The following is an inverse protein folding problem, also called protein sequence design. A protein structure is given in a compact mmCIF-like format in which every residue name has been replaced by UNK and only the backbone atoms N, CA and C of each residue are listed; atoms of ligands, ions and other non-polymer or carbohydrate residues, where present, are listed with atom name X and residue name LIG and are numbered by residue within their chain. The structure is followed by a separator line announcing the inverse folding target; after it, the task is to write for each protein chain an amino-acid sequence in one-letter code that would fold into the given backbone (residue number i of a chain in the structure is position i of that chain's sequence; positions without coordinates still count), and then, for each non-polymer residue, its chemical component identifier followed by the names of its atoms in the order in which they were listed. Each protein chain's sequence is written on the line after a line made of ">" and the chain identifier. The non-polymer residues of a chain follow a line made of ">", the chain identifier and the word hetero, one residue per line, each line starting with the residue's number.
data_IF_705204308249
#
_entry.id   IF_705204308249
#
_cell.length_a   1.000
_cell.length_b   1.000
_cell.length_c   1.000
_cell.angle_alpha   90.00
_cell.angle_beta   90.00
_cell.angle_gamma   90.00
#
_symmetry.space_group_name_H-M   'P 1'
#
loop_
_entity.id
_entity.type
_entity.pdbx_description
1 polymer ?
#
# COMPACT_ATOMS: atom_id res chain seq x y z
N UNK A 1 27.50 57.45 6.31
CA UNK A 1 26.58 55.87 5.74
C UNK A 1 27.33 55.19 5.26
N UNK A 2 27.32 53.95 7.06
CA UNK A 2 28.39 52.75 6.39
C UNK A 2 28.25 51.81 5.13
N UNK A 3 28.73 51.06 4.76
CA UNK A 3 29.18 50.79 3.41
C UNK A 3 28.18 49.06 3.48
N UNK A 4 28.27 49.18 4.95
CA UNK A 4 27.56 47.75 5.30
C UNK A 4 25.90 47.68 5.08
N UNK A 5 25.29 48.83 4.82
CA UNK A 5 23.51 49.20 4.60
C UNK A 5 23.28 48.54 3.32
N UNK A 6 24.21 49.01 2.40
CA UNK A 6 23.89 49.18 0.66
C UNK A 6 24.24 47.29 0.60
N UNK A 7 25.60 46.90 1.34
CA UNK A 7 25.83 45.35 1.18
C UNK A 7 24.70 44.79 1.59
N UNK A 8 24.29 44.67 2.48
CA UNK A 8 22.76 43.82 3.28
C UNK A 8 21.73 43.57 2.50
N UNK A 9 21.22 44.56 1.54
CA UNK A 9 19.98 45.30 0.89
C UNK A 9 20.60 44.42 -0.50
N UNK A 10 22.16 44.51 -0.93
CA UNK A 10 22.46 43.62 -2.29
C UNK A 10 22.52 42.11 -1.83
N UNK A 11 22.75 41.64 -0.44
CA UNK A 11 22.65 40.60 -0.68
C UNK A 11 21.33 39.81 -0.13
N UNK A 12 20.42 40.38 0.30
CA UNK A 12 18.99 40.77 0.20
C UNK A 12 18.25 40.36 -1.48
N UNK A 13 18.20 40.71 -2.01
CA UNK A 13 17.97 41.23 -3.36
C UNK A 13 18.29 40.12 -4.08
N UNK A 14 19.57 39.30 -4.03
CA UNK A 14 20.65 38.18 -4.62
C UNK A 14 20.22 37.07 -3.92
N UNK A 15 19.67 36.76 -2.65
CA UNK A 15 18.72 35.72 -2.40
C UNK A 15 17.77 35.85 -2.29
N UNK A 16 16.46 36.99 -2.71
CA UNK A 16 15.14 36.71 -3.05
C UNK A 16 15.20 36.69 -4.58
N UNK A 17 16.16 36.95 -5.72
CA UNK A 17 16.35 36.61 -6.70
C UNK A 17 16.67 35.07 -6.89
N UNK A 18 17.54 34.52 -6.26
CA UNK A 18 18.10 33.39 -6.03
C UNK A 18 17.17 32.00 -5.95
N UNK A 19 16.03 32.85 -4.94
CA UNK A 19 14.89 31.78 -4.46
C UNK A 19 14.06 32.13 -5.35
N UNK A 20 13.14 33.08 -5.93
CA UNK A 20 12.01 33.25 -6.74
C UNK A 20 13.09 32.40 -8.27
N UNK A 21 14.11 32.55 -8.59
CA UNK A 21 14.63 31.71 -9.47
C UNK A 21 14.47 30.26 -9.17
N UNK A 22 14.64 29.53 -8.07
CA UNK A 22 14.43 28.35 -7.58
C UNK A 22 13.15 28.19 -7.56
N UNK A 23 12.56 29.06 -6.75
CA UNK A 23 11.03 28.36 -7.13
C UNK A 23 10.34 28.36 -8.03
N UNK A 24 10.58 29.18 -8.98
CA UNK A 24 9.76 29.00 -10.28
C UNK A 24 10.24 27.59 -11.49
N UNK A 25 11.73 27.61 -11.61
CA UNK A 25 12.12 26.06 -11.75
C UNK A 25 11.88 25.07 -10.72
N UNK A 26 11.49 24.91 -9.27
CA UNK A 26 10.78 23.96 -9.07
C UNK A 26 9.72 23.66 -9.37
N UNK A 27 8.62 24.60 -9.35
CA UNK A 27 7.02 24.39 -10.09
C UNK A 27 7.26 23.88 -11.14
N UNK A 28 7.89 24.66 -11.94
CA UNK A 28 8.29 23.78 -13.54
C UNK A 28 8.48 22.17 -13.48
N UNK A 29 9.46 22.12 -12.52
CA UNK A 29 9.96 20.59 -12.46
C UNK A 29 8.98 19.71 -11.64
N UNK A 30 7.94 20.20 -11.17
CA UNK A 30 7.02 19.01 -10.37
C UNK A 30 5.55 18.83 -11.13
N UNK A 31 6.39 19.29 -12.54
CA UNK A 31 4.88 19.03 -13.81
C UNK A 31 4.99 17.84 -14.52
N UNK A 32 6.65 17.14 -14.54
CA UNK A 32 7.49 15.65 -15.00
C UNK A 32 8.13 14.89 -14.08
N UNK A 33 7.55 14.00 -13.77
CA UNK A 33 8.46 12.75 -13.54
C UNK A 33 9.24 12.23 -14.12
N UNK A 34 10.60 11.99 -14.27
CA UNK A 34 11.58 11.15 -15.11
C UNK A 34 11.47 9.45 -14.73
N UNK A 35 11.47 8.70 -15.22
CA UNK A 35 11.69 7.25 -14.76
C UNK A 35 13.48 7.30 -13.79
N UNK A 36 13.25 6.78 -12.82
CA UNK A 36 14.19 6.60 -12.48
C UNK A 36 15.47 5.34 -13.12
N UNK A 37 16.41 5.36 -12.80
CA UNK A 37 17.34 4.52 -13.29
C UNK A 37 17.26 3.17 -12.54
N UNK A 38 17.25 1.88 -13.21
CA UNK A 38 17.21 0.78 -12.84
C UNK A 38 17.31 0.42 -11.05
N UNK A 39 16.79 0.00 -10.28
CA UNK A 39 17.25 0.06 -9.19
C UNK A 39 18.27 -1.23 -8.25
N UNK A 40 18.84 -1.89 -9.61
CA UNK A 40 19.95 -2.33 -9.10
C UNK A 40 21.25 -1.72 -9.38
N UNK A 41 21.05 -1.59 -10.42
CA UNK A 41 22.15 0.20 -10.98
C UNK A 41 22.47 0.85 -9.92
N UNK A 42 21.40 1.11 -9.54
CA UNK A 42 21.16 2.17 -8.32
C UNK A 42 22.06 1.88 -7.12
N UNK A 43 21.27 0.03 -6.67
CA UNK A 43 21.61 -0.14 -5.62
C UNK A 43 23.13 -0.22 -5.80
N UNK A 44 23.88 -0.85 -6.61
CA UNK A 44 25.84 -1.16 -7.28
C UNK A 44 26.30 0.46 -6.66
N UNK A 45 25.78 1.20 -7.74
CA UNK A 45 26.49 2.67 -7.54
C UNK A 45 26.40 3.21 -6.08
N UNK A 46 25.20 2.71 -5.36
CA UNK A 46 24.88 4.03 -4.43
C UNK A 46 26.19 3.30 -2.91
N UNK A 47 26.09 1.74 -3.26
CA UNK A 47 26.57 1.27 -2.56
C UNK A 47 25.88 1.46 -0.43
N UNK A 48 26.89 1.49 0.29
CA UNK A 48 26.40 2.17 1.35
C UNK A 48 25.23 3.23 1.45
N UNK A 49 25.21 4.28 0.37
CA UNK A 49 24.54 4.81 0.56
C UNK A 49 23.39 4.74 -0.29
N UNK A 50 22.96 3.51 -0.62
CA UNK A 50 21.62 2.61 -0.98
C UNK A 50 20.23 3.36 -0.20
N UNK A 51 20.48 3.19 0.93
CA UNK A 51 19.35 4.01 1.81
C UNK A 51 18.78 5.21 1.67
N UNK A 52 19.38 6.41 1.34
CA UNK A 52 19.53 7.66 1.35
C UNK A 52 19.13 7.62 -0.16
N UNK A 53 19.50 6.91 -1.11
CA UNK A 53 19.28 7.32 -2.90
C UNK A 53 17.22 6.17 -2.32
N UNK A 54 17.46 5.53 -1.58
CA UNK A 54 16.04 5.27 -1.56
C UNK A 54 14.92 6.23 -0.98
N UNK A 55 15.53 6.86 -0.05
CA UNK A 55 14.62 8.06 0.36
C UNK A 55 14.41 8.99 -0.59
N UNK A 56 15.37 9.39 -1.31
CA UNK A 56 15.21 10.42 -2.63
C UNK A 56 14.19 10.24 -3.68
N UNK A 57 14.19 8.43 -4.19
CA UNK A 57 12.95 8.27 -4.70
C UNK A 57 11.98 8.23 -4.08
N UNK A 58 11.83 7.90 -3.04
CA UNK A 58 10.41 8.03 -2.54
C UNK A 58 10.30 9.80 -2.55
N UNK A 59 10.92 11.08 -1.97
CA UNK A 59 10.47 11.92 -1.54
C UNK A 59 10.43 12.60 -3.41
N UNK A 60 10.84 12.26 -4.33
CA UNK A 60 10.54 12.67 -6.09
C UNK A 60 9.19 12.57 -6.23
N UNK A 61 8.89 11.15 -5.60
CA UNK A 61 7.59 10.37 -6.31
C UNK A 61 6.60 11.46 -5.29
N UNK A 62 6.81 11.64 -3.65
CA UNK A 62 6.13 12.32 -2.70
C UNK A 62 5.92 13.71 -3.22
N UNK A 63 7.05 14.68 -3.73
CA UNK A 63 6.79 16.11 -4.07
C UNK A 63 6.12 16.21 -5.24
N UNK A 64 6.48 15.20 -6.54
CA UNK A 64 5.68 15.18 -7.87
C UNK A 64 4.12 15.33 -7.55
N UNK A 65 3.52 14.05 -7.01
CA UNK A 65 1.92 13.69 -6.46
C UNK A 65 1.93 14.82 -5.48
N UNK A 66 2.50 15.17 -5.10
CA UNK A 66 1.68 16.58 -4.29
C UNK A 66 1.79 17.82 -5.42
N UNK A 67 2.32 18.23 -5.95
CA UNK A 67 2.31 19.41 -7.29
C UNK A 67 1.42 18.95 -8.09
N UNK A 68 0.67 17.63 -8.61
CA UNK A 68 -0.53 16.97 -9.66
C UNK A 68 -1.25 18.31 -9.23
N UNK A 69 -1.79 18.46 -10.36
CA UNK A 69 -2.99 19.37 -10.82
C UNK A 69 -4.35 18.50 -10.96
N UNK A 70 -5.44 18.64 -10.33
CA UNK A 70 -6.85 18.19 -10.27
C UNK A 70 -6.85 18.28 -11.66
N UNK A 71 -7.39 16.99 -12.18
CA UNK A 71 -7.99 16.71 -13.24
C UNK A 71 -6.71 16.03 -14.54
N UNK A 72 -5.66 16.16 -13.89
CA UNK A 72 -4.54 15.66 -14.96
C UNK A 72 -5.05 13.76 -14.48
N UNK A 73 -4.49 13.40 -15.92
CA UNK A 73 -4.72 11.84 -16.25
C UNK A 73 -3.87 11.31 -15.58
N UNK A 74 -3.87 10.18 -14.63
CA UNK A 74 -2.84 9.50 -13.63
C UNK A 74 -2.63 8.52 -14.43
N UNK A 75 -2.96 8.34 -16.02
CA UNK A 75 -1.62 7.38 -16.56
C UNK A 75 -0.73 8.00 -17.53
N UNK A 76 -0.74 9.02 -17.47
CA UNK A 76 0.38 10.14 -17.99
C UNK A 76 1.77 10.07 -16.83
N UNK A 77 1.47 9.67 -15.50
CA UNK A 77 2.31 9.64 -14.49
C UNK A 77 2.33 8.54 -13.71
N UNK A 78 2.16 7.83 -13.60
CA UNK A 78 1.85 6.49 -12.69
C UNK A 78 2.48 4.98 -12.98
N UNK A 79 3.27 5.17 -14.33
CA UNK A 79 4.40 4.41 -14.55
C UNK A 79 5.78 4.98 -14.39
N UNK A 80 5.95 6.23 -13.83
CA UNK A 80 7.40 6.79 -13.24
C UNK A 80 7.04 7.08 -12.15
N UNK A 81 5.89 6.70 -10.95
CA UNK A 81 5.51 6.79 -10.08
C UNK A 81 5.94 5.23 -9.13
N UNK A 82 5.59 4.74 -10.17
CA UNK A 82 5.07 2.75 -9.79
C UNK A 82 7.10 2.63 -10.01
N UNK A 83 7.49 2.71 -10.50
CA UNK A 83 9.19 2.22 -10.87
C UNK A 83 9.85 3.22 -9.62
N UNK A 84 9.82 4.84 -9.23
CA UNK A 84 10.43 5.46 -7.70
C UNK A 84 9.85 5.02 -7.09
N UNK A 85 8.40 4.06 -6.45
CA UNK A 85 8.17 3.21 -5.75
C UNK A 85 8.85 1.89 -5.21
N UNK A 86 9.16 0.92 -6.77
CA UNK A 86 9.77 0.17 -6.67
C UNK A 86 11.43 0.27 -6.21
N UNK A 87 12.17 1.14 -6.94
CA UNK A 87 13.23 1.72 -6.41
C UNK A 87 13.25 2.09 -5.13
N UNK A 88 12.97 3.12 -4.60
CA UNK A 88 12.65 3.17 -2.88
C UNK A 88 12.46 2.00 -2.23
N UNK A 89 11.70 0.97 -2.43
CA UNK A 89 11.72 -0.07 -2.05
C UNK A 89 12.69 -1.02 -2.41
N UNK A 90 13.64 -0.95 -3.32
CA UNK A 90 14.44 -1.67 -3.41
C UNK A 90 15.65 -1.57 -2.44
N UNK A 91 15.73 -0.26 -2.91
CA UNK A 91 17.09 0.51 -2.09
C UNK A 91 17.20 0.48 -0.46
N UNK A 92 15.67 0.43 -0.27
CA UNK A 92 15.57 0.73 1.51
C UNK A 92 14.21 0.36 1.67
N UNK A 93 14.63 -1.29 1.91
CA UNK A 93 13.01 -2.28 2.44
C UNK A 93 12.54 -2.02 3.28
N UNK A 94 13.20 -1.58 4.75
CA UNK A 94 12.88 -1.11 5.58
C UNK A 94 12.21 0.18 6.08
N UNK A 95 11.90 0.95 5.00
CA UNK A 95 11.26 2.59 4.92
C UNK A 95 10.20 2.40 4.69
N UNK A 96 9.00 2.17 5.47
CA UNK A 96 7.11 2.04 5.92
C UNK A 96 7.12 2.75 5.09
N UNK A 97 7.54 4.26 4.99
CA UNK A 97 6.43 5.00 4.16
C UNK A 97 6.28 5.19 2.79
N UNK A 98 7.34 4.64 2.05
CA UNK A 98 7.58 4.16 0.79
C UNK A 98 6.18 3.44 0.43
N UNK A 99 5.44 2.39 1.30
CA UNK A 99 4.45 1.18 1.18
C UNK A 99 3.60 1.71 1.79
N UNK A 100 3.18 2.82 2.51
CA UNK A 100 1.74 3.63 2.67
C UNK A 100 1.87 4.48 1.00
N UNK A 101 2.95 5.34 0.94
CA UNK A 101 2.49 6.10 -0.14
C UNK A 101 2.40 5.29 -1.26
N UNK A 102 2.74 4.44 -1.77
CA UNK A 102 3.01 3.39 -2.60
C UNK A 102 1.29 2.85 -2.64
N UNK A 103 0.74 2.44 -1.28
CA UNK A 103 -0.47 2.17 -1.37
C UNK A 103 -1.48 2.92 -1.17
N UNK A 104 -1.43 4.80 -1.39
CA UNK A 104 -2.33 5.32 -1.10
C UNK A 104 -2.77 6.01 -2.83
N UNK A 105 -1.68 5.81 -3.37
CA UNK A 105 -1.49 6.05 -5.09
C UNK A 105 -1.98 5.27 -5.93
N UNK A 106 -0.99 4.01 -6.17
CA UNK A 106 -1.77 3.27 -7.41
C UNK A 106 -2.78 2.60 -7.68
N UNK A 107 -3.31 2.23 -6.38
CA UNK A 107 -4.61 0.66 -6.27
C UNK A 107 -5.46 2.01 -7.24
N UNK A 108 -5.57 2.71 -6.87
CA UNK A 108 -6.50 3.81 -7.08
C UNK A 108 -6.87 3.97 -8.51
N UNK A 109 -5.81 4.28 -9.36
CA UNK A 109 -5.95 4.65 -11.09
C UNK A 109 -5.95 3.71 -11.52
N UNK A 110 -5.94 2.06 -11.56
CA UNK A 110 -6.65 1.23 -12.46
C UNK A 110 -6.38 -0.48 -11.02
N UNK A 111 -6.60 -1.60 -12.56
CA UNK A 111 -6.37 -3.00 -11.64
C UNK A 111 -5.02 -3.28 -12.08
N UNK A 112 -4.71 -2.26 -12.96
CA UNK A 112 -2.41 -2.86 -13.55
C UNK A 112 -1.88 -2.61 -12.40
N UNK A 113 -2.29 -0.89 -12.13
CA UNK A 113 -1.80 -0.29 -10.60
C UNK A 113 -2.04 -0.89 -9.59
N UNK A 114 -3.11 -1.52 -9.20
CA UNK A 114 -3.03 -2.52 -7.78
C UNK A 114 -2.32 -3.23 -7.91
N UNK A 115 -1.75 -4.46 -8.84
CA UNK A 115 -1.31 -5.56 -8.90
C UNK A 115 0.09 -4.97 -8.63
N UNK A 116 -0.13 -3.64 -9.25
CA UNK A 116 1.74 -3.16 -9.39
C UNK A 116 2.36 -2.97 -7.92
N UNK A 117 1.24 -2.25 -6.98
CA UNK A 117 1.37 -1.57 -6.08
C UNK A 117 1.73 -2.58 -4.98
N UNK A 118 0.44 -4.12 -5.42
CA UNK A 118 0.55 -5.35 -4.36
C UNK A 118 1.93 -6.07 -4.90
N UNK A 119 2.90 -5.51 -5.96
CA UNK A 119 4.39 -6.22 -5.91
C UNK A 119 5.47 -5.46 -5.16
N UNK A 120 4.95 -4.40 -4.67
CA UNK A 120 6.01 -3.31 -3.84
C UNK A 120 5.40 -4.04 -2.60
N UNK A 121 4.10 -3.93 -2.17
CA UNK A 121 4.25 -4.46 -0.87
C UNK A 121 4.89 -5.99 -0.12
N UNK A 122 4.71 -7.17 -1.22
CA UNK A 122 5.47 -7.88 -0.93
C UNK A 122 6.96 -7.74 -0.58
N UNK A 123 7.57 -6.74 -1.16
CA UNK A 123 8.88 -6.31 -1.17
C UNK A 123 8.87 -6.10 0.42
N UNK A 124 7.91 -4.81 0.84
CA UNK A 124 7.92 -4.65 2.10
C UNK A 124 7.34 -6.27 3.57
N UNK A 125 6.38 -6.68 2.74
CA UNK A 125 6.24 -8.14 3.99
C UNK A 125 7.19 -9.19 4.49
N UNK A 126 8.33 -8.92 3.00
CA UNK A 126 9.17 -9.76 3.32
C UNK A 126 10.51 -8.95 4.46
N UNK A 127 10.13 -7.65 4.04
CA UNK A 127 11.41 -6.70 5.12
C UNK A 127 11.00 -6.76 6.46
N UNK A 128 9.81 -6.08 6.75
CA UNK A 128 8.88 -6.22 7.90
C UNK A 128 8.18 -7.31 8.20
N UNK A 129 8.11 -8.18 8.77
CA UNK A 129 7.70 -9.32 8.69
C UNK A 129 6.54 -9.21 9.70
N UNK A 130 7.04 -8.51 10.85
CA UNK A 130 6.08 -8.53 11.97
C UNK A 130 5.37 -7.58 11.84
N UNK A 131 5.11 -6.41 10.65
CA UNK A 131 4.42 -5.36 10.39
C UNK A 131 3.07 -6.13 9.83
N UNK A 132 1.81 -6.11 10.06
CA UNK A 132 0.55 -6.34 9.69
C UNK A 132 -0.19 -5.43 8.45
N UNK A 133 -0.10 -4.52 8.86
CA UNK A 133 -0.53 -3.67 8.08
C UNK A 133 -0.25 -3.81 6.20
N UNK A 134 1.30 -4.37 6.29
CA UNK A 134 1.48 -4.52 4.96
C UNK A 134 0.35 -5.68 4.34
N UNK A 135 0.30 -7.01 4.37
CA UNK A 135 -0.49 -7.94 3.91
C UNK A 135 -1.89 -7.34 4.25
N UNK A 136 -2.43 -6.28 5.29
CA UNK A 136 -3.51 -5.78 5.29
C UNK A 136 -3.89 -4.88 3.88
N UNK A 137 -3.30 -3.97 3.57
CA UNK A 137 -2.95 -3.21 2.46
C UNK A 137 -3.14 -3.97 0.91
N UNK A 138 -2.44 -4.71 0.75
CA UNK A 138 -2.66 -6.30 0.07
C UNK A 138 -3.77 -6.84 -0.30
N UNK A 139 -4.45 -7.40 0.78
CA UNK A 139 -5.74 -8.31 1.15
C UNK A 139 -6.79 -6.92 0.50
N UNK A 140 -6.82 -5.74 0.71
CA UNK A 140 -7.55 -4.72 0.88
C UNK A 140 -7.80 -4.30 -0.90
N UNK A 141 -6.46 -4.40 -1.24
CA UNK A 141 -6.27 -4.61 -3.02
C UNK A 141 -7.38 -5.52 -3.56
N UNK A 142 -6.35 -6.40 -3.34
CA UNK A 142 -7.47 -7.83 -3.73
C UNK A 142 -8.83 -7.91 -3.69
N UNK A 143 -9.52 -7.48 -2.10
CA UNK A 143 -10.85 -7.18 -2.07
C UNK A 143 -11.56 -6.28 -2.83
N UNK A 144 -11.08 -5.04 -3.14
CA UNK A 144 -11.75 -3.95 -3.65
C UNK A 144 -11.29 -3.78 -4.73
N UNK A 145 -10.31 -3.65 -5.45
CA UNK A 145 -9.74 -3.04 -6.61
C UNK A 145 -9.90 -4.45 -8.05
N UNK A 146 -9.39 -5.70 -7.28
CA UNK A 146 -9.41 -6.67 -8.11
C UNK A 146 -10.49 -7.31 -8.29
N UNK A 147 -11.12 -7.42 -7.13
CA UNK A 147 -12.56 -8.40 -6.92
C UNK A 147 -11.96 -10.27 -6.86
N UNK A 148 -11.16 -10.19 -6.08
CA UNK A 148 -9.87 -11.60 -6.00
C UNK A 148 -10.32 -11.57 -4.31
N UNK A 149 -11.59 -12.52 -3.95
CA UNK A 149 -11.77 -12.46 -2.68
C UNK A 149 -11.50 -13.49 -1.76
N UNK A 150 -10.86 -14.55 -2.60
CA UNK A 150 -10.13 -15.67 -1.53
C UNK A 150 -8.69 -15.58 -1.54
N UNK A 151 -7.56 -14.53 -2.70
CA UNK A 151 -6.22 -13.59 -2.15
C UNK A 151 -6.77 -12.92 -1.13
N UNK A 152 -7.58 -12.14 -1.32
CA UNK A 152 -7.89 -10.99 0.08
C UNK A 152 -8.16 -11.65 1.13
N UNK A 153 -8.88 -13.14 1.58
CA UNK A 153 -9.09 -13.43 2.63
C UNK A 153 -7.74 -14.33 3.19
N UNK A 154 -6.62 -15.03 2.06
CA UNK A 154 -5.30 -15.40 2.81
C UNK A 154 -4.59 -14.14 3.38
N UNK A 155 -4.84 -12.44 2.96
CA UNK A 155 -3.91 -11.54 2.95
C UNK A 155 -4.56 -10.97 4.07
N UNK A 156 -5.57 -11.24 4.53
CA UNK A 156 -6.57 -10.71 5.85
C UNK A 156 -6.04 -11.93 6.65
N UNK A 157 -6.31 -13.36 6.36
CA UNK A 157 -5.50 -13.91 7.69
C UNK A 157 -4.36 -14.45 8.12
N UNK A 158 -3.28 -13.50 6.59
CA UNK A 158 -1.90 -13.66 7.27
C UNK A 158 -1.41 -12.34 7.89
N UNK A 159 -2.45 -11.11 7.76
CA UNK A 159 -2.77 -9.79 8.50
C UNK A 159 -3.12 -10.22 9.89
N UNK A 160 -4.22 -10.57 10.31
CA UNK A 160 -4.37 -11.23 11.61
C UNK A 160 -4.15 -11.57 12.38
N UNK A 161 -2.73 -13.00 11.72
CA UNK A 161 -1.74 -13.23 12.49
C UNK A 161 -0.63 -13.00 13.15
N UNK A 162 -0.15 -11.33 12.26
CA UNK A 162 0.97 -10.35 12.73
C UNK A 162 1.06 -10.33 14.20
N UNK A 163 2.09 -9.67 14.88
CA UNK A 163 2.02 -9.14 15.61
C UNK A 163 0.82 -7.50 15.96
N UNK A 164 0.52 -7.07 16.64
CA UNK A 164 -0.64 -6.34 16.69
C UNK A 164 -1.69 -6.35 15.61
N UNK A 165 -2.26 -7.56 14.93
CA UNK A 165 -2.87 -8.05 13.68
C UNK A 165 -4.41 -7.44 14.46
N UNK A 166 -5.65 -6.60 14.14
CA UNK A 166 -6.31 -6.66 14.72
C UNK A 166 -7.44 -8.13 14.44
N UNK A 167 -8.10 -8.72 15.74
CA UNK A 167 -9.04 -10.12 15.05
C UNK A 167 -10.34 -9.57 14.54
N UNK A 168 -10.46 -8.99 13.89
CA UNK A 168 -11.61 -8.59 12.98
C UNK A 168 -11.26 -9.16 11.70
N UNK A 169 -9.87 -9.06 11.23
CA UNK A 169 -9.38 -9.26 10.29
C UNK A 169 -9.05 -10.57 9.83
N UNK A 170 -9.29 -11.65 10.93
CA UNK A 170 -9.52 -12.86 10.74
C UNK A 170 -10.51 -13.24 10.27
N UNK A 171 -11.87 -12.18 10.90
CA UNK A 171 -13.41 -12.47 10.92
C UNK A 171 -13.66 -11.83 9.22
N UNK A 172 -13.00 -10.84 8.79
CA UNK A 172 -13.30 -10.51 7.16
C UNK A 172 -12.88 -11.07 6.46
N UNK A 173 -11.26 -12.21 6.73
CA UNK A 173 -11.04 -13.43 6.06
C UNK A 173 -12.21 -14.79 5.98
N UNK A 174 -12.62 -14.82 6.81
CA UNK A 174 -13.85 -16.32 6.54
C UNK A 174 -14.25 -15.83 6.08
N UNK A 175 -15.47 -14.49 5.96
CA UNK A 175 -16.03 -13.76 4.93
C UNK A 175 -16.14 -14.00 3.35
N UNK A 176 -14.83 -13.52 3.51
CA UNK A 176 -13.85 -13.65 1.70
C UNK A 176 -14.17 -15.00 1.59
N UNK A 177 -13.50 -15.70 1.95
CA UNK A 177 -13.38 -17.25 1.85
C UNK A 177 -14.89 -17.70 1.48
N UNK A 178 -15.78 -17.62 2.17
CA UNK A 178 -17.27 -18.39 1.59
C UNK A 178 -17.60 -17.39 0.52
N UNK A 179 -17.43 -15.91 0.24
CA UNK A 179 -17.69 -15.21 -0.76
C UNK A 179 -16.98 -15.60 -2.01
N UNK A 180 -15.68 -16.29 -2.31
CA UNK A 180 -14.67 -16.90 -2.73
C UNK A 180 -15.26 -18.39 -3.36
N UNK A 181 -16.29 -18.50 -2.84
CA UNK A 181 -16.65 -19.73 -2.76
C UNK A 181 -15.88 -21.38 -2.02
N UNK A 182 -14.97 -20.72 -1.12
CA UNK A 182 -14.54 -21.23 0.22
C UNK A 182 -15.57 -21.51 1.61
N UNK A 183 -16.33 -22.09 1.31
CA UNK A 183 -17.55 -21.97 2.30
C UNK A 183 -17.26 -23.06 3.56
N UNK A 184 -16.37 -23.92 3.41
CA UNK A 184 -15.85 -24.85 4.32
C UNK A 184 -14.60 -24.28 5.09
N UNK A 185 -13.65 -23.37 4.35
CA UNK A 185 -12.37 -22.46 5.35
C UNK A 185 -13.34 -21.54 5.78
N UNK A 186 -14.36 -20.67 5.61
CA UNK A 186 -14.98 -19.86 6.24
C UNK A 186 -15.71 -20.69 7.37
N UNK A 187 -16.21 -21.65 7.51
CA UNK A 187 -16.72 -22.03 8.73
C UNK A 187 -15.90 -22.74 9.87
N UNK A 188 -15.00 -23.09 9.32
CA UNK A 188 -13.32 -23.43 9.94
C UNK A 188 -13.29 -22.52 10.75
N UNK A 189 -12.59 -21.43 10.29
CA UNK A 189 -12.46 -20.32 10.89
C UNK A 189 -13.50 -19.42 12.05
N UNK A 190 -14.73 -20.00 11.68
CA UNK A 190 -15.53 -18.89 12.70
C UNK A 190 -15.83 -19.76 13.46
N UNK A 191 -15.77 -21.19 13.34
CA UNK A 191 -15.56 -22.11 14.67
C UNK A 191 -14.38 -22.05 15.35
N UNK A 192 -13.32 -22.16 15.42
CA UNK A 192 -12.02 -21.49 15.69
C UNK A 192 -12.12 -20.39 16.52
N UNK A 193 -12.97 -18.95 15.76
CA UNK A 193 -13.24 -18.43 16.43
C UNK A 193 -14.33 -18.22 18.02
N UNK A 194 -15.29 -18.89 17.44
CA UNK A 194 -15.98 -18.77 18.55
C UNK A 194 -15.76 -19.66 19.43
N UNK A 195 -14.92 -20.88 19.56
CA UNK A 195 -13.93 -21.77 20.34
C UNK A 195 -13.36 -20.60 21.55
N UNK A 196 -12.65 -19.80 20.64
CA UNK A 196 -11.42 -18.94 21.51
C UNK A 196 -12.31 -17.47 21.94
N UNK A 197 -13.57 -17.17 21.57
CA UNK A 197 -14.13 -15.98 22.46
C UNK A 197 -15.10 -16.02 23.60
N UNK A 198 -14.73 -14.85 24.43
CA UNK A 198 -14.61 -14.85 25.56
C UNK A 198 -15.78 -14.08 26.34
N UNK A 199 -15.95 -12.86 25.09
CA UNK A 199 -17.28 -11.86 24.70
C UNK A 199 -18.90 -12.82 24.56
N UNK A 200 -19.47 -12.72 25.19
CA UNK A 200 -20.83 -13.86 25.08
C UNK A 200 -21.54 -13.13 24.19
N UNK A 201 -21.48 -11.87 23.73
CA UNK A 201 -22.29 -11.13 22.57
C UNK A 201 -21.83 -11.40 21.45
N UNK A 202 -20.32 -11.76 21.29
CA UNK A 202 -19.43 -11.70 20.21
C UNK A 202 -20.07 -13.10 19.78
N UNK A 203 -20.03 -14.17 20.56
CA UNK A 203 -19.59 -15.45 20.67
C UNK A 203 -21.37 -15.72 20.01
N UNK A 204 -22.73 -15.27 20.71
CA UNK A 204 -23.35 -15.32 20.07
C UNK A 204 -23.83 -14.95 18.26
N UNK A 205 -22.81 -13.88 18.28
CA UNK A 205 -23.00 -13.39 17.07
C UNK A 205 -22.52 -14.64 15.70
N UNK A 206 -21.00 -15.01 16.41
CA UNK A 206 -20.52 -16.20 15.63
C UNK A 206 -21.16 -17.60 15.54
N UNK A 207 -22.02 -18.06 16.40
CA UNK A 207 -22.80 -19.29 16.00
C UNK A 207 -23.94 -18.56 15.41
N UNK A 208 -24.42 -17.42 15.07
CA UNK A 208 -25.68 -16.94 13.92
C UNK A 208 -24.69 -17.26 12.75
N UNK A 209 -24.03 -16.69 12.16
CA UNK A 209 -22.97 -16.82 11.59
C UNK A 209 -22.55 -18.65 10.96
N UNK A 210 -22.04 -18.77 11.77
CA UNK A 210 -22.15 -20.45 11.72
C UNK A 210 -23.06 -20.99 11.17
N UNK A 211 -24.32 -20.78 11.93
CA UNK A 211 -25.45 -21.65 11.39
C UNK A 211 -25.87 -21.47 9.59
N UNK A 212 -25.40 -19.84 9.61
CA UNK A 212 -25.97 -19.27 8.24
C UNK A 212 -25.09 -20.54 7.14
N UNK A 213 -24.07 -20.46 7.27
CA UNK A 213 -22.56 -20.64 6.36
C UNK A 213 -23.17 -22.78 6.26
N UNK A 214 -23.94 -23.17 7.72
CA UNK A 214 -24.17 -24.85 7.89
C UNK A 214 -25.26 -24.94 6.74
N UNK A 215 -26.21 -23.73 6.67
CA UNK A 215 -27.25 -23.80 5.76
C UNK A 215 -26.66 -23.54 4.13
N UNK A 216 -26.28 -22.78 3.99
CA UNK A 216 -24.88 -22.52 2.45
C UNK A 216 -24.39 -23.61 2.38
N UNK A 217 -23.11 -24.57 3.16
CA UNK A 217 -23.09 -25.70 2.93
C UNK A 217 -23.72 -26.60 2.31
N UNK A 218 -25.49 -26.81 2.96
CA UNK A 218 -26.46 -27.81 2.38
C UNK A 218 -26.56 -28.01 1.49
N UNK A 219 -26.83 -26.51 0.73
CA UNK A 219 -27.77 -26.22 -0.55
C UNK A 219 -26.31 -26.23 -1.77
N UNK A 220 -24.86 -26.32 -1.20
CA UNK A 220 -24.15 -26.05 -2.01
C UNK A 220 -23.99 -27.90 -2.35
N UNK A 221 -24.17 -28.90 -1.10
CA UNK A 221 -23.66 -30.64 -1.50
C UNK A 221 -25.14 -30.72 -2.01
N UNK A 222 -26.26 -30.10 -1.94
CA UNK A 222 -27.51 -30.35 -2.80
C UNK A 222 -26.77 -30.08 -4.03
N UNK A 223 -26.64 -29.02 -4.57
CA UNK A 223 -26.26 -28.46 -6.17
C UNK A 223 -25.26 -30.07 -6.83
N UNK A 224 -24.20 -30.06 -5.88
CA UNK A 224 -23.42 -31.01 -6.83
C UNK A 224 -23.66 -32.11 -6.41
N UNK A 225 -24.99 -32.86 -5.86
CA UNK A 225 -25.46 -34.58 -5.47
C UNK A 225 -26.43 -34.67 -7.39
N UNK A 226 -26.59 -33.55 -7.76
CA UNK A 226 -27.72 -33.24 -8.97
C UNK A 226 -26.45 -32.87 -10.49
N UNK A 227 -25.47 -32.68 -10.23
CA UNK A 227 -24.47 -32.62 -11.08
C UNK A 227 -23.62 -33.77 -11.99
#
# INVERSE_FOLDING_TARGET
>A
MSARLPLFFLLLFFYGAFFTLQETRFSEGNQHLSHPLPPAIQKIALGYLRQLGGEIQFIKASVFYGGVKPGRDPLEYADPLAQHFTAAATLHPHFIDTYFLCQAILPHINKDYARYANTVLVRGMTALPDNFVLPFFAGFNHFYYLAEPLEAARLFHLAAKRPNGPIMLEHLANILSAEGGNIYAALIGLRGMYASEKDEQIKMRYAEEIAAFEKAVTVLEAIRRHE
#
